data_IF_434493193110
#
_entry.id   IF_434493193110
#
_cell.length_a   1.000
_cell.length_b   1.000
_cell.length_c   1.000
_cell.angle_alpha   90.00
_cell.angle_beta   90.00
_cell.angle_gamma   90.00
#
_symmetry.space_group_name_H-M   'P 1'
#
loop_
_entity.id
_entity.type
_entity.pdbx_description
1 polymer ?
#
# COMPACT_ATOMS: atom_id res chain seq x y z
N UNK A 1 -19.63 3.26 -27.88
CA UNK A 1 -18.70 3.71 -26.60
C UNK A 1 -17.56 3.08 -26.93
N UNK A 2 -16.38 3.42 -27.15
CA UNK A 2 -15.16 2.37 -26.28
C UNK A 2 -15.27 1.70 -25.48
N UNK A 3 -14.52 0.25 -24.88
CA UNK A 3 -14.64 -0.03 -23.83
C UNK A 3 -13.63 0.82 -22.85
N UNK A 4 -13.78 0.83 -21.48
CA UNK A 4 -13.10 1.22 -20.76
C UNK A 4 -12.81 0.74 -19.54
N UNK A 5 -11.61 0.98 -18.73
CA UNK A 5 -11.63 -0.01 -17.67
C UNK A 5 -11.31 1.00 -16.25
N UNK A 6 -11.80 1.22 -15.51
CA UNK A 6 -11.11 1.84 -14.24
C UNK A 6 -11.61 1.21 -12.59
N UNK A 7 -10.13 1.36 -11.60
CA UNK A 7 -9.94 0.88 -10.34
C UNK A 7 -10.23 1.99 -9.38
N UNK A 8 -11.04 1.62 -8.06
CA UNK A 8 -10.80 2.58 -6.88
C UNK A 8 -9.56 3.15 -6.47
N UNK A 9 -8.38 2.49 -6.58
CA UNK A 9 -6.96 2.57 -6.59
C UNK A 9 -5.84 2.04 -7.52
N UNK A 10 -4.94 1.79 -7.86
CA UNK A 10 -3.51 1.76 -8.50
C UNK A 10 -2.70 0.81 -7.92
N UNK A 11 -2.65 1.19 -6.89
CA UNK A 11 -1.94 0.59 -5.90
C UNK A 11 -2.06 -0.13 -4.56
N UNK A 12 -1.83 -1.54 -4.36
CA UNK A 12 -2.66 -2.75 -3.47
C UNK A 12 -1.04 -2.79 -2.37
N UNK A 13 -1.32 -2.87 -0.99
CA UNK A 13 -0.28 -4.00 -0.53
C UNK A 13 -0.84 -5.44 -0.79
N UNK A 14 0.19 -6.20 0.00
CA UNK A 14 -0.08 -8.02 -0.58
C UNK A 14 -1.26 -8.24 0.30
N UNK A 15 -2.06 -9.03 -0.63
CA UNK A 15 -3.35 -9.46 0.16
C UNK A 15 -4.09 -8.53 -0.04
N UNK A 16 -4.22 -7.26 -0.45
CA UNK A 16 -5.20 -6.22 -0.84
C UNK A 16 -6.17 -6.32 -1.82
N UNK A 17 -7.38 -5.44 -1.46
CA UNK A 17 -8.53 -6.09 -2.28
C UNK A 17 -9.02 -4.45 -3.27
N UNK A 18 -9.40 -4.67 -4.51
CA UNK A 18 -10.25 -3.49 -4.88
C UNK A 18 -11.06 -4.26 -6.35
N UNK A 19 -12.02 -3.60 -6.46
CA UNK A 19 -12.54 -3.90 -7.59
C UNK A 19 -12.55 -2.73 -8.90
N UNK A 20 -12.17 -3.50 -10.15
CA UNK A 20 -12.10 -3.26 -10.92
C UNK A 20 -13.07 -3.37 -12.11
N UNK A 21 -14.03 -1.55 -12.50
CA UNK A 21 -14.90 -1.68 -13.46
C UNK A 21 -14.55 -1.38 -14.78
N UNK A 22 -15.15 -1.81 -15.70
CA UNK A 22 -15.45 -1.99 -16.99
C UNK A 22 -16.91 -0.97 -17.02
N UNK A 23 -16.59 0.12 -18.37
CA UNK A 23 -17.42 0.64 -18.62
C UNK A 23 -17.49 1.13 -20.23
N UNK A 24 -18.51 1.57 -21.37
CA UNK A 24 -18.60 1.13 -22.72
C UNK A 24 -18.63 0.07 -23.48
N UNK A 25 -18.09 0.21 -24.40
CA UNK A 25 -18.22 -1.52 -25.15
C UNK A 25 -19.28 -1.92 -24.83
N UNK A 26 -19.76 -2.89 -25.23
CA UNK A 26 -20.81 -4.16 -24.90
C UNK A 26 -20.92 -4.83 -23.66
N UNK A 27 -21.76 -4.78 -22.77
CA UNK A 27 -21.77 -6.05 -21.51
C UNK A 27 -22.69 -7.35 -21.98
N UNK A 28 -22.29 -8.30 -21.32
CA UNK A 28 -21.48 -8.64 -20.42
C UNK A 28 -20.12 -8.08 -20.04
N UNK A 29 -19.10 -8.04 -19.28
CA UNK A 29 -17.76 -8.18 -18.95
C UNK A 29 -17.43 -9.46 -18.16
N UNK A 30 -15.96 -9.53 -18.95
CA UNK A 30 -15.35 -10.54 -18.65
C UNK A 30 -13.75 -10.12 -18.02
N UNK A 31 -13.94 -10.39 -17.22
CA UNK A 31 -12.73 -10.02 -15.86
C UNK A 31 -11.27 -11.34 -16.11
N UNK A 32 -10.16 -11.09 -16.24
CA UNK A 32 -9.33 -12.05 -16.42
C UNK A 32 -7.45 -10.90 -15.84
N UNK A 33 -6.88 -12.44 -15.54
CA UNK A 33 -4.86 -11.25 -15.03
C UNK A 33 -4.62 -11.61 -16.75
N UNK A 34 -4.04 -10.64 -17.24
CA UNK A 34 -3.83 -10.93 -18.44
C UNK A 34 -1.77 -11.06 -17.42
N UNK A 35 -0.47 -10.24 -17.34
CA UNK A 35 0.49 -10.69 -16.99
C UNK A 35 1.06 -10.60 -15.59
N UNK A 36 1.36 -11.20 -15.04
CA UNK A 36 1.75 -11.42 -13.33
C UNK A 36 1.84 -12.57 -12.02
N UNK A 37 2.62 -12.85 -11.66
CA UNK A 37 2.65 -14.17 -11.11
C UNK A 37 1.81 -14.21 -9.79
N UNK A 38 0.59 -13.20 -9.59
CA UNK A 38 0.00 -13.33 -8.52
C UNK A 38 -1.43 -12.46 -8.42
N UNK A 39 -2.38 -13.30 -6.97
CA UNK A 39 -3.08 -12.50 -7.08
C UNK A 39 -4.67 -13.42 -7.75
N UNK A 40 -5.67 -12.97 -7.58
CA UNK A 40 -6.83 -13.82 -8.33
C UNK A 40 -7.79 -12.76 -8.75
N UNK A 41 -8.74 -12.67 -9.52
CA UNK A 41 -9.66 -12.09 -10.07
C UNK A 41 -10.90 -13.16 -9.92
N UNK A 42 -12.00 -12.51 -9.65
CA UNK A 42 -13.44 -12.97 -9.98
C UNK A 42 -14.04 -12.43 -11.35
N UNK A 43 -14.25 -13.26 -12.39
CA UNK A 43 -14.35 -13.15 -13.73
C UNK A 43 -15.49 -12.40 -13.97
N UNK A 44 -16.62 -12.17 -13.26
CA UNK A 44 -18.07 -11.56 -13.19
C UNK A 44 -17.92 -9.92 -12.87
N UNK A 45 -17.57 -10.22 -11.21
CA UNK A 45 -17.50 -8.88 -10.37
C UNK A 45 -16.16 -7.81 -10.97
N UNK A 46 -15.52 -8.56 -10.76
CA UNK A 46 -14.09 -7.44 -11.20
C UNK A 46 -13.81 -7.68 -9.48
N UNK A 47 -13.59 -8.10 -9.06
CA UNK A 47 -13.11 -8.55 -7.41
C UNK A 47 -11.63 -9.07 -8.02
N UNK A 48 -10.94 -8.19 -7.70
CA UNK A 48 -9.15 -8.15 -7.90
C UNK A 48 -8.35 -8.51 -5.93
N UNK A 49 -7.95 -9.70 -5.71
CA UNK A 49 -7.23 -9.58 -4.90
C UNK A 49 -6.01 -9.71 -4.93
N UNK A 50 -4.90 -8.88 -4.33
CA UNK A 50 -3.07 -8.91 -4.74
C UNK A 50 -2.42 -10.22 -4.21
N UNK A 51 -1.71 -10.09 -4.72
CA UNK A 51 -0.35 -11.52 -4.27
C UNK A 51 -0.24 -11.19 -2.91
N UNK A 52 0.50 -12.18 -2.11
CA UNK A 52 0.47 -12.35 -0.79
C UNK A 52 2.50 -11.45 -0.38
N UNK A 53 3.07 -11.53 -1.71
CA UNK A 53 4.14 -10.13 -2.06
C UNK A 53 4.52 -9.52 -2.73
N UNK A 54 5.35 -8.63 -2.13
CA UNK A 54 5.74 -7.37 -3.29
C UNK A 54 6.65 -7.32 -4.65
N UNK A 55 7.05 -8.63 -4.40
CA UNK A 55 8.18 -9.21 -5.50
C UNK A 55 7.25 -9.90 -6.55
N UNK A 56 6.01 -9.65 -6.91
CA UNK A 56 5.19 -10.08 -8.13
C UNK A 56 5.43 -9.06 -8.91
N UNK A 57 6.01 -8.06 -8.68
CA UNK A 57 5.94 -6.74 -9.59
C UNK A 57 4.54 -6.03 -10.34
N UNK A 58 4.36 -5.32 -11.40
CA UNK A 58 2.82 -5.19 -11.71
C UNK A 58 2.18 -6.15 -12.73
N UNK A 59 0.68 -6.06 -11.91
CA UNK A 59 -0.38 -7.07 -12.36
C UNK A 59 -1.12 -6.34 -13.61
N UNK A 60 -1.16 -6.96 -14.51
CA UNK A 60 -2.32 -6.64 -15.76
C UNK A 60 -3.64 -7.18 -15.44
N UNK A 61 -4.37 -6.53 -15.74
CA UNK A 61 -6.00 -7.06 -15.67
C UNK A 61 -6.63 -6.71 -16.75
N UNK A 62 -7.77 -7.40 -17.21
CA UNK A 62 -8.05 -7.16 -18.64
C UNK A 62 -9.63 -7.13 -18.69
N UNK A 63 -10.08 -6.60 -18.93
CA UNK A 63 -11.50 -6.53 -19.29
C UNK A 63 -11.39 -6.96 -20.71
N UNK A 64 -12.50 -8.28 -21.14
CA UNK A 64 -13.40 -8.47 -22.29
C UNK A 64 -14.84 -7.92 -22.21
N UNK A 65 -15.84 -7.02 -22.95
CA UNK A 65 -16.64 -6.94 -23.69
C UNK A 65 -17.33 -8.22 -24.35
N UNK A 66 -18.48 -7.96 -24.72
CA UNK A 66 -19.38 -9.22 -25.08
C UNK A 66 -18.76 -9.45 -27.10
N UNK A 67 -18.46 -8.19 -27.57
CA UNK A 67 -18.07 -8.60 -28.81
C UNK A 67 -16.41 -8.43 -29.11
N UNK A 68 -15.89 -9.14 -27.66
CA UNK A 68 -14.64 -9.49 -27.53
C UNK A 68 -13.26 -8.39 -27.67
N UNK A 69 -13.90 -7.07 -27.69
CA UNK A 69 -13.01 -5.66 -27.55
C UNK A 69 -12.27 -5.80 -26.03
N UNK A 70 -10.99 -5.47 -26.20
CA UNK A 70 -10.21 -5.81 -24.47
C UNK A 70 -9.49 -4.33 -24.01
N UNK A 71 -9.85 -4.35 -23.06
CA UNK A 71 -8.87 -3.28 -22.17
C UNK A 71 -8.09 -3.33 -21.34
N UNK A 72 -6.96 -2.82 -20.90
CA UNK A 72 -5.94 -3.25 -20.06
C UNK A 72 -5.83 -2.25 -18.62
N UNK A 73 -5.69 -2.39 -17.13
CA UNK A 73 -5.55 -1.83 -16.38
C UNK A 73 -3.74 -2.45 -15.61
N UNK A 74 -2.51 -1.65 -15.00
CA UNK A 74 -1.80 -1.74 -14.25
C UNK A 74 -2.47 -1.82 -12.85
N UNK A 75 -2.49 -2.78 -11.73
CA UNK A 75 -2.12 -2.84 -10.54
C UNK A 75 -0.98 -3.06 -10.06
N UNK A 76 -0.16 -1.75 -8.96
CA UNK A 76 1.11 -2.02 -8.16
C UNK A 76 0.51 -2.82 -7.19
N UNK A 77 1.27 -3.36 -6.78
CA UNK A 77 1.79 -4.16 -5.28
C UNK A 77 3.15 -3.29 -4.53
N UNK A 78 2.30 -2.85 -3.71
CA UNK A 78 3.45 -2.23 -2.95
C UNK A 78 3.24 -2.17 -1.45
N UNK A 79 4.44 -1.79 -0.42
CA UNK A 79 4.42 -1.88 1.24
C UNK A 79 3.77 -0.69 1.43
N UNK A 80 3.05 -0.95 2.66
CA UNK A 80 2.64 0.14 3.72
C UNK A 80 3.28 1.77 3.03
N UNK A 81 4.47 2.00 3.22
CA UNK A 81 4.73 3.12 3.12
C UNK A 81 5.08 3.54 1.84
N UNK A 82 5.12 2.26 0.61
CA UNK A 82 5.13 3.51 -0.52
C UNK A 82 3.85 3.69 -0.80
N UNK A 83 2.54 2.95 -0.57
CA UNK A 83 1.22 3.27 -0.28
C UNK A 83 1.02 4.49 -0.32
N UNK A 84 1.24 4.70 1.11
CA UNK A 84 1.60 5.97 1.37
C UNK A 84 2.11 7.50 0.80
N UNK A 85 3.23 7.21 0.37
CA UNK A 85 4.02 7.98 -0.49
C UNK A 85 2.81 7.97 -1.81
N UNK A 86 2.17 7.61 -2.51
CA UNK A 86 1.20 7.61 -3.56
C UNK A 86 0.18 7.96 -3.22
N UNK A 87 0.14 7.78 -2.13
CA UNK A 87 -1.32 9.40 -1.60
C UNK A 87 -1.19 10.65 -1.68
N UNK A 88 0.54 11.07 -1.02
CA UNK A 88 0.85 11.95 -1.09
C UNK A 88 1.07 12.47 -2.34
N UNK A 89 1.47 11.68 -2.86
CA UNK A 89 1.85 12.37 -4.41
C UNK A 89 1.15 12.80 -5.03
N UNK A 90 -0.45 12.21 -5.06
CA UNK A 90 -1.40 12.13 -6.02
C UNK A 90 -2.27 13.52 -5.89
N UNK A 91 -1.95 14.48 -4.29
CA UNK A 91 -2.41 15.21 -3.78
C UNK A 91 -1.58 16.12 -4.00
N UNK A 92 -0.38 15.57 -3.28
CA UNK A 92 0.87 17.26 -3.64
C UNK A 92 1.13 17.82 -4.66
N UNK A 93 1.43 16.39 -5.81
CA UNK A 93 2.13 16.61 -7.49
C UNK A 93 3.71 16.57 -7.03
N UNK A 94 4.25 16.24 -5.74
CA UNK A 94 5.71 15.62 -5.34
C UNK A 94 6.31 14.44 -5.98
N UNK A 95 7.50 14.36 -6.79
CA UNK A 95 8.09 13.60 -7.95
C UNK A 95 8.22 12.19 -7.04
N UNK A 96 8.67 11.06 -8.21
CA UNK A 96 9.13 9.87 -6.78
C UNK A 96 10.64 10.35 -6.56
N UNK A 97 11.24 10.96 -7.39
CA UNK A 97 12.77 10.88 -6.53
C UNK A 97 13.03 11.87 -5.70
N UNK A 98 11.39 12.49 -5.54
CA UNK A 98 12.25 13.75 -3.83
C UNK A 98 11.07 12.94 -3.09
N UNK A 99 10.92 11.99 -3.06
CA UNK A 99 9.82 11.02 -1.78
C UNK A 99 11.35 10.21 -1.37
N UNK A 100 11.69 9.79 -0.06
CA UNK A 100 12.38 9.08 0.38
C UNK A 100 11.63 8.21 1.70
N UNK A 101 12.08 6.73 1.57
CA UNK A 101 11.02 5.92 2.45
C UNK A 101 12.42 5.50 3.54
N UNK A 102 12.16 4.94 4.35
CA UNK A 102 13.01 4.56 5.41
C UNK A 102 14.10 5.35 5.97
N UNK A 103 14.64 4.83 6.83
CA UNK A 103 16.07 5.66 7.52
C UNK A 103 17.18 5.49 6.39
N UNK A 104 17.25 5.92 4.62
CA UNK A 104 18.13 5.88 4.31
C UNK A 104 19.10 7.37 4.93
N UNK A 105 20.18 7.26 4.43
CA UNK A 105 21.25 8.52 5.10
C UNK A 105 20.97 9.49 3.61
N UNK A 106 19.98 10.71 4.10
CA UNK A 106 19.15 11.67 2.80
C UNK A 106 20.23 12.63 3.23
N UNK A 107 20.98 13.14 1.40
CA UNK A 107 21.40 14.03 1.20
C UNK A 107 20.73 14.95 0.52
N UNK A 108 20.15 16.02 1.14
CA UNK A 108 19.04 16.71 0.66
C UNK A 108 19.92 17.55 -0.54
N UNK A 109 19.12 17.60 -1.88
CA UNK A 109 20.01 18.02 -2.95
C UNK A 109 20.00 19.85 -2.86
N UNK A 110 20.77 20.58 -3.76
CA UNK A 110 20.88 22.15 -3.33
C UNK A 110 20.45 22.87 -4.37
N UNK A 111 19.02 22.02 -4.37
CA UNK A 111 17.71 23.10 -4.90
C UNK A 111 16.76 23.55 -4.09
N UNK A 112 15.94 24.15 -4.44
CA UNK A 112 14.81 24.48 -3.62
C UNK A 112 13.79 24.03 -3.78
N UNK A 113 13.50 22.50 -4.35
CA UNK A 113 12.31 21.46 -4.34
C UNK A 113 11.89 20.77 -2.74
N UNK A 114 11.10 20.78 -2.50
CA UNK A 114 10.60 20.01 -1.79
C UNK A 114 10.83 18.70 -1.79
N UNK A 115 11.31 18.18 -0.47
CA UNK A 115 11.45 16.91 -0.18
C UNK A 115 10.73 16.10 0.98
N UNK A 116 10.32 14.78 0.73
CA UNK A 116 9.13 14.01 1.60
C UNK A 116 10.61 12.54 2.13
N UNK A 117 10.44 12.57 3.43
CA UNK A 117 11.04 11.22 3.85
C UNK A 117 9.75 11.02 4.99
N UNK A 118 9.68 9.70 4.51
CA UNK A 118 8.65 8.62 5.63
C UNK A 118 9.68 7.78 6.21
N UNK A 119 8.87 7.41 7.42
CA UNK A 119 9.68 6.43 8.03
C UNK A 119 8.68 6.05 9.08
N UNK A 120 9.36 4.30 8.96
CA UNK A 120 8.42 3.84 10.81
C UNK A 120 9.21 4.50 11.75
N UNK A 121 8.92 4.71 13.29
CA UNK A 121 9.50 5.03 14.33
C UNK A 121 9.30 3.76 14.93
N UNK A 122 8.27 3.53 14.62
CA UNK A 122 8.38 1.84 15.85
C UNK A 122 7.10 1.08 14.99
N UNK A 123 7.15 0.05 14.83
CA UNK A 123 5.94 -1.10 15.08
C UNK A 123 5.61 -1.51 16.21
N UNK A 124 4.16 -2.19 16.35
CA UNK A 124 3.78 -2.96 16.96
C UNK A 124 2.92 -4.20 16.83
N UNK A 125 3.41 -5.59 16.73
CA UNK A 125 1.75 -6.06 16.69
C UNK A 125 1.19 -6.23 18.14
N UNK A 126 -0.20 -5.81 17.52
CA UNK A 126 -1.33 -5.94 18.74
C UNK A 126 -1.65 -7.26 18.42
N UNK A 127 -1.89 -8.00 17.49
CA UNK A 127 -2.42 -9.23 17.20
C UNK A 127 -2.24 -10.18 16.15
N UNK A 128 -2.10 -11.75 16.47
CA UNK A 128 -1.76 -12.42 15.56
C UNK A 128 -2.61 -13.39 15.91
N UNK A 129 -3.20 -13.98 14.77
CA UNK A 129 -4.39 -15.16 14.54
C UNK A 129 -3.22 -16.22 12.98
N UNK A 130 -3.90 -17.44 13.49
CA UNK A 130 -3.66 -18.93 12.37
C UNK A 130 -5.01 -19.11 12.36
N UNK A 131 -5.46 -19.08 10.83
CA UNK A 131 -6.70 -20.06 10.45
C UNK A 131 -6.22 -21.35 9.59
N UNK A 132 -6.74 -22.37 9.97
CA UNK A 132 -6.87 -23.42 9.15
C UNK A 132 -7.57 -23.66 8.15
N UNK A 133 -7.69 -23.81 6.54
CA UNK A 133 -8.64 -24.38 5.91
C UNK A 133 -7.93 -25.20 4.94
N UNK A 134 -8.51 -26.94 5.30
CA UNK A 134 -8.26 -27.73 4.03
C UNK A 134 -6.16 -28.39 4.60
N UNK A 135 -5.72 -27.81 3.65
CA UNK A 135 -4.15 -27.96 3.38
C UNK A 135 -4.11 -26.44 3.90
N UNK A 136 -4.40 -25.17 4.25
CA UNK A 136 -3.76 -24.16 3.58
C UNK A 136 -4.14 -23.43 5.28
N UNK A 137 -2.81 -23.00 5.96
CA UNK A 137 -2.55 -22.26 7.18
C UNK A 137 -2.63 -20.57 6.72
N UNK A 138 -3.40 -19.79 7.00
CA UNK A 138 -3.64 -18.57 7.15
C UNK A 138 -3.15 -18.10 8.57
N UNK A 139 -2.46 -17.12 8.44
CA UNK A 139 -1.04 -16.65 9.16
C UNK A 139 -2.22 -14.89 9.14
N UNK A 140 -2.41 -14.41 9.92
CA UNK A 140 -2.93 -12.97 10.06
C UNK A 140 -1.92 -12.55 11.28
N UNK A 141 -1.24 -11.22 11.09
CA UNK A 141 -0.53 -10.21 12.27
C UNK A 141 -1.51 -8.80 12.03
N UNK A 142 -2.42 -7.67 13.04
CA UNK A 142 -2.57 -6.95 12.98
C UNK A 142 -1.46 -5.98 13.75
N UNK A 143 -0.73 -4.88 13.43
CA UNK A 143 0.53 -4.08 13.55
C UNK A 143 0.21 -2.93 13.53
N UNK A 144 0.54 -2.17 14.62
CA UNK A 144 0.43 -0.40 14.84
C UNK A 144 1.50 -0.11 14.46
N UNK A 145 2.28 0.34 13.72
CA UNK A 145 3.11 1.69 13.41
C UNK A 145 2.76 3.09 13.42
N UNK A 146 3.81 3.55 14.45
CA UNK A 146 4.21 4.83 14.52
C UNK A 146 5.19 5.65 13.54
N UNK A 147 4.58 6.38 12.60
CA UNK A 147 5.10 7.47 11.49
C UNK A 147 5.03 8.26 11.41
N UNK A 148 6.62 9.22 10.97
CA UNK A 148 7.27 9.91 10.72
C UNK A 148 7.19 10.66 9.47
N UNK A 149 6.74 11.39 8.97
CA UNK A 149 6.98 12.39 7.76
C UNK A 149 7.54 13.69 7.66
N UNK A 150 9.34 13.78 7.53
CA UNK A 150 9.94 14.82 7.00
C UNK A 150 9.64 15.91 5.86
N UNK A 151 9.00 16.83 6.15
CA UNK A 151 9.11 17.76 4.95
C UNK A 151 10.46 18.76 5.04
N UNK A 152 11.40 18.65 3.94
CA UNK A 152 12.19 19.53 4.04
C UNK A 152 12.29 20.05 2.40
N UNK A 153 13.10 21.60 2.64
CA UNK A 153 13.24 22.45 1.93
C UNK A 153 14.26 23.45 2.28
N UNK A 154 14.56 24.18 1.16
CA UNK A 154 15.89 25.48 1.18
C UNK A 154 15.26 26.48 0.90
N UNK A 155 14.09 26.51 0.83
CA UNK A 155 12.67 27.55 1.17
C UNK A 155 11.66 27.36 1.67
N UNK A 156 10.68 28.53 1.79
CA UNK A 156 9.92 28.22 2.43
C UNK A 156 9.08 27.41 2.29
N UNK A 157 8.93 26.49 0.99
CA UNK A 157 7.95 25.79 0.34
C UNK A 157 7.80 24.77 1.26
N UNK A 158 8.74 23.89 2.41
CA UNK A 158 8.21 23.06 3.02
C UNK A 158 7.33 23.87 3.75
N UNK A 159 7.02 25.24 4.49
CA UNK A 159 6.20 25.73 5.43
C UNK A 159 4.60 25.35 4.59
N UNK A 160 4.73 25.39 3.51
CA UNK A 160 3.17 25.29 2.39
C UNK A 160 2.90 24.18 2.20
N UNK A 161 3.90 23.26 2.28
CA UNK A 161 3.79 22.12 1.47
C UNK A 161 2.80 20.81 3.03
N UNK A 162 3.44 21.04 4.48
CA UNK A 162 2.97 20.69 5.33
C UNK A 162 1.40 20.15 5.65
N UNK A 163 1.02 21.71 5.44
CA UNK A 163 -0.74 21.75 5.40
C UNK A 163 -0.91 20.54 3.99
N UNK A 164 -0.20 20.48 2.78
CA UNK A 164 -0.89 19.70 2.06
C UNK A 164 -0.60 18.24 2.51
N UNK A 165 0.31 17.64 2.84
CA UNK A 165 0.39 16.25 2.89
C UNK A 165 -0.86 15.99 4.25
N UNK A 166 -1.07 16.67 5.32
CA UNK A 166 -2.16 16.66 6.07
C UNK A 166 -3.26 16.44 5.64
N UNK A 167 -3.57 17.06 4.07
CA UNK A 167 -4.50 16.85 3.35
C UNK A 167 -4.94 16.02 2.62
N UNK A 168 -3.54 15.41 2.22
CA UNK A 168 -3.58 14.22 1.61
C UNK A 168 -4.03 12.76 1.94
N UNK A 169 -3.28 12.88 2.90
CA UNK A 169 -4.09 11.82 3.87
C UNK A 169 -5.17 12.08 4.28
N UNK A 170 -5.73 12.78 4.63
CA UNK A 170 -7.46 12.86 5.29
C UNK A 170 -8.17 13.09 3.59
N UNK A 171 -7.85 12.98 2.12
CA UNK A 171 -8.59 13.26 1.48
C UNK A 171 -9.42 11.94 0.77
N UNK A 172 -10.74 12.24 0.22
CA UNK A 172 -11.57 10.99 0.41
C UNK A 172 -11.02 9.97 -0.43
N UNK A 173 -9.74 10.24 -1.29
CA UNK A 173 -8.68 9.26 -2.19
C UNK A 173 -8.29 8.26 -1.34
N UNK A 174 -7.25 9.00 -0.33
CA UNK A 174 -6.95 8.13 0.90
C UNK A 174 -7.32 7.42 1.25
N UNK A 175 -8.71 7.56 1.99
CA UNK A 175 -9.52 6.82 2.43
C UNK A 175 -9.93 5.39 1.40
N UNK A 176 -10.36 5.86 0.24
CA UNK A 176 -10.59 4.32 -0.47
C UNK A 176 -8.96 3.88 -0.51
N UNK A 177 -8.04 4.18 -0.52
CA UNK A 177 -6.88 3.79 -0.35
C UNK A 177 -6.98 2.89 0.39
N UNK A 178 -6.79 3.31 1.62
CA UNK A 178 -6.54 3.02 2.99
C UNK A 178 -7.85 1.37 2.32
N UNK A 179 -8.93 1.61 2.69
CA UNK A 179 -10.42 0.85 2.39
C UNK A 179 -9.23 -0.86 1.80
N UNK A 180 -9.18 -0.43 0.49
CA UNK A 180 -8.69 -1.11 -0.23
C UNK A 180 -7.04 -2.18 0.01
N UNK A 181 -6.46 -1.51 0.92
CA UNK A 181 -5.41 -2.02 1.75
C UNK A 181 -5.66 -2.34 3.08
N UNK A 182 -6.60 -2.63 3.32
CA UNK A 182 -6.61 -2.96 4.70
C UNK A 182 -5.77 -2.19 6.11
N UNK A 183 -5.44 -1.00 5.39
CA UNK A 183 -4.80 -0.14 6.63
C UNK A 183 -6.29 1.00 6.82
N UNK A 184 -5.34 1.77 8.26
CA UNK A 184 -6.10 3.11 8.94
C UNK A 184 -4.43 3.69 9.05
N UNK A 185 -5.14 5.16 8.44
CA UNK A 185 -4.03 6.44 9.17
C UNK A 185 -5.00 7.12 10.33
N UNK A 186 -4.41 7.42 11.61
CA UNK A 186 -4.65 7.87 12.71
C UNK A 186 -4.37 9.56 12.53
N UNK A 187 -4.82 10.51 12.76
CA UNK A 187 -4.47 11.51 12.46
C UNK A 187 -4.82 12.37 13.60
N UNK A 188 -5.24 12.09 14.45
CA UNK A 188 -5.22 12.56 16.17
C UNK A 188 -4.57 12.84 16.96
N UNK A 189 -4.55 13.94 17.47
CA UNK A 189 -3.92 14.85 17.10
C UNK A 189 -2.73 15.13 16.30
N UNK A 190 -3.42 15.78 14.61
CA UNK A 190 -1.82 16.65 13.76
C UNK A 190 -0.95 17.65 14.38
N UNK A 191 0.34 17.30 15.32
CA UNK A 191 0.88 18.51 15.37
C UNK A 191 2.23 18.50 14.49
N UNK A 192 2.31 19.27 13.81
CA UNK A 192 3.59 20.15 13.18
C UNK A 192 4.59 20.24 14.42
N UNK A 193 6.24 19.09 14.38
CA UNK A 193 7.04 19.83 14.98
C UNK A 193 8.23 20.89 14.46
N UNK A 194 8.40 21.93 14.20
CA UNK A 194 9.35 22.76 14.09
C UNK A 194 10.43 22.37 13.56
N UNK A 195 11.41 21.84 13.16
CA UNK A 195 12.65 21.20 13.42
C UNK A 195 13.70 22.22 12.55
N UNK A 196 13.42 23.33 12.00
CA UNK A 196 14.09 23.98 11.08
C UNK A 196 15.24 24.56 12.38
N UNK A 197 16.43 24.15 11.98
CA UNK A 197 17.08 24.84 13.20
C UNK A 197 18.32 26.29 12.40
N UNK A 198 17.79 27.08 13.40
CA UNK A 198 18.70 28.25 13.05
C UNK A 198 20.49 27.95 12.92
N UNK A 199 20.80 27.07 12.36
CA UNK A 199 22.30 26.76 12.28
C UNK A 199 22.93 27.53 10.50
N UNK A 200 22.99 28.49 10.75
CA UNK A 200 23.13 29.18 9.25
C UNK A 200 23.02 28.97 8.10
N UNK A 201 23.39 29.53 7.33
CA UNK A 201 22.33 29.67 5.71
C UNK A 201 22.63 27.84 4.44
N UNK A 202 22.95 27.45 5.28
CA UNK A 202 23.25 25.96 4.71
C UNK A 202 21.87 24.46 5.39
N UNK A 203 21.29 24.86 6.00
CA UNK A 203 20.27 24.28 6.64
C UNK A 203 18.69 24.72 5.99
N UNK A 204 17.87 23.10 5.95
CA UNK A 204 16.55 23.35 5.12
C UNK A 204 15.59 23.39 5.88
N UNK A 205 14.49 24.39 5.51
CA UNK A 205 13.60 24.46 6.80
C UNK A 205 12.98 22.99 6.58
N UNK A 206 12.27 22.30 7.77
CA UNK A 206 12.71 21.41 8.20
C UNK A 206 11.26 20.98 9.13
N UNK A 207 10.05 20.30 8.41
CA UNK A 207 8.77 20.19 9.49
C UNK A 207 8.40 18.44 9.30
N UNK A 208 8.22 18.18 11.12
CA UNK A 208 8.06 16.61 11.05
C UNK A 208 6.20 16.47 11.71
N UNK A 209 5.85 15.70 10.49
CA UNK A 209 4.73 15.57 11.68
C UNK A 209 4.52 13.41 11.77
N UNK A 210 4.19 13.20 12.63
CA UNK A 210 3.70 11.93 13.13
C UNK A 210 2.59 11.72 13.82
N UNK A 211 2.74 10.42 13.09
CA UNK A 211 1.00 9.64 13.65
C UNK A 211 1.07 8.07 13.90
N UNK A 212 -0.04 6.92 14.04
CA UNK A 212 -0.18 6.11 14.29
C UNK A 212 -0.86 5.72 12.51
N UNK A 213 -0.63 4.38 12.30
CA UNK A 213 -0.89 3.78 10.94
C UNK A 213 -1.03 1.98 11.98
N UNK A 214 -2.09 1.99 11.35
CA UNK A 214 -2.87 0.22 11.49
C UNK A 214 -2.78 -0.81 10.09
N UNK A 215 -2.48 -1.69 10.08
CA UNK A 215 -2.39 -2.27 9.20
C UNK A 215 -2.61 -3.71 9.03
N UNK A 216 -3.20 -4.48 8.34
CA UNK A 216 -3.29 -6.45 8.19
C UNK A 216 -2.11 -7.15 7.33
N UNK A 217 -1.11 -7.53 8.25
CA UNK A 217 -0.90 -8.73 7.01
C UNK A 217 -0.98 -10.10 7.08
N UNK A 218 -1.34 -10.64 5.51
CA UNK A 218 -1.95 -12.22 5.91
C UNK A 218 -0.87 -12.74 5.03
N UNK A 219 -0.21 -13.94 5.41
CA UNK A 219 0.31 -14.95 4.62
C UNK A 219 -0.74 -16.20 5.00
N UNK A 220 -0.17 -16.63 3.28
CA UNK A 220 -0.91 -18.18 2.88
C UNK A 220 -0.22 -19.37 2.53
N UNK A 221 0.06 -20.63 3.75
CA UNK A 221 1.39 -21.23 3.29
C UNK A 221 0.73 -22.57 3.17
N UNK A 222 0.79 -23.34 2.27
CA UNK A 222 0.46 -24.93 2.41
C UNK A 222 0.64 -25.56 3.79
N UNK A 223 0.03 -26.28 4.86
CA UNK A 223 0.57 -27.15 5.56
C UNK A 223 0.99 -28.22 4.95
N UNK A 224 2.23 -28.68 5.10
CA UNK A 224 2.31 -30.52 5.25
C UNK A 224 1.84 -30.90 6.33
N UNK A 225 0.54 -31.48 6.15
CA UNK A 225 -0.01 -32.53 7.31
C UNK A 225 1.21 -33.71 7.35
N UNK A 226 1.68 -33.84 8.06
CA UNK A 226 2.21 -35.17 8.48
C UNK A 226 1.30 -36.21 8.84
N UNK A 227 0.70 -36.71 7.74
CA UNK A 227 -0.44 -38.12 7.96
C UNK A 227 0.50 -39.24 8.60
N UNK A 228 1.62 -39.60 8.96
CA UNK A 228 2.14 -40.39 9.55
C UNK A 228 2.15 -39.93 11.01
N UNK A 229 1.19 -40.08 11.88
CA UNK A 229 1.35 -40.93 13.65
C UNK A 229 1.41 -42.40 13.13
N UNK A 230 2.74 -42.97 12.61
CA UNK A 230 3.30 -44.31 12.77
C UNK A 230 2.47 -44.70 13.94
N UNK A 231 1.63 -45.62 14.22
CA UNK A 231 1.41 -46.05 15.55
C UNK A 231 2.40 -46.61 16.57
N UNK A 232 2.89 -45.65 17.29
CA UNK A 232 3.23 -46.63 18.94
C UNK A 232 3.05 -47.73 19.53
N UNK A 233 3.88 -48.93 18.79
CA UNK A 233 3.97 -49.99 19.14
C UNK A 233 3.88 -49.88 20.86
N UNK A 234 3.14 -49.84 21.83
CA UNK A 234 2.98 -49.69 23.20
C UNK A 234 3.83 -50.98 23.57
N UNK A 235 4.90 -51.47 23.39
CA UNK A 235 5.18 -52.68 23.83
C UNK A 235 5.05 -52.76 25.31
N UNK A 236 3.63 -53.40 25.45
CA UNK A 236 3.10 -53.95 27.01
C UNK A 236 4.56 -55.12 27.48
N UNK A 237 5.42 -55.06 28.53
CA UNK A 237 5.85 -56.18 29.37
C UNK A 237 5.23 -56.48 30.29
#
# INVERSE_FOLDING_TARGET
MALEINASTYFLRPGGKLVVQASGGTAPYVYSLGSGDGGSIDSASGLYTGPNSIDTGVQVIIATDDVGARKSISIYVFNELQVLSKIIQKFTGVSDNQIYIYNQKITIPRDNRVYIAIKFNSVKIVSSSSDYTGETEILSTNSNANISIDILSRTLAAYNMKENVVMAIRSAYSQRVQDANSMSIGLNPVSFNDLSQVEGSAIPYRFNITFSMSYSNKNIQNTDFYENFSDVEIATN
#
